data_IF_526989526439
#
_entry.id   IF_526989526439
#
_cell.length_a   1.000
_cell.length_b   1.000
_cell.length_c   1.000
_cell.angle_alpha   90.00
_cell.angle_beta   90.00
_cell.angle_gamma   90.00
#
_symmetry.space_group_name_H-M   'P 1'
#
loop_
_entity.id
_entity.type
_entity.pdbx_description
1 polymer ?
#
# COMPACT_ATOMS: atom_id res chain seq x y z
N UNK A 1 -1.61 9.28 -13.00
CA UNK A 1 -1.76 8.34 -14.68
C UNK A 1 -0.93 8.70 -15.67
N UNK A 2 -0.34 9.87 -16.04
CA UNK A 2 0.67 10.24 -17.26
C UNK A 2 2.13 9.94 -16.61
N UNK A 3 2.29 10.17 -15.27
CA UNK A 3 3.49 9.73 -14.54
C UNK A 3 3.76 8.28 -14.82
N UNK A 4 2.96 7.42 -14.84
CA UNK A 4 2.72 5.80 -15.09
C UNK A 4 2.93 5.84 -16.38
N UNK A 5 2.27 6.32 -17.22
CA UNK A 5 2.59 6.21 -19.16
C UNK A 5 3.88 6.21 -19.25
N UNK A 6 4.64 7.50 -18.62
CA UNK A 6 5.65 8.33 -19.25
C UNK A 6 6.80 7.12 -18.79
N UNK A 7 6.82 6.89 -17.68
CA UNK A 7 7.90 5.49 -17.06
C UNK A 7 7.63 4.16 -17.94
N UNK A 8 6.12 3.62 -18.30
CA UNK A 8 6.23 2.45 -19.10
C UNK A 8 6.74 2.94 -20.20
N UNK A 9 6.46 3.95 -20.86
CA UNK A 9 7.25 4.76 -22.36
C UNK A 9 8.69 4.49 -22.32
N UNK A 10 9.21 4.19 -21.39
CA UNK A 10 10.56 4.83 -20.92
C UNK A 10 11.18 3.26 -20.95
N UNK A 11 10.40 2.45 -20.24
CA UNK A 11 10.39 0.98 -20.38
C UNK A 11 10.64 0.51 -21.44
N UNK A 12 9.58 0.71 -21.97
CA UNK A 12 9.56 0.26 -23.60
C UNK A 12 10.58 0.70 -24.59
N UNK A 13 11.10 2.17 -24.81
CA UNK A 13 12.40 2.37 -25.38
C UNK A 13 13.69 2.16 -24.60
N UNK A 14 13.96 1.39 -23.69
CA UNK A 14 15.36 0.98 -22.96
C UNK A 14 15.32 -0.27 -23.12
N UNK A 15 16.08 -0.95 -23.97
CA UNK A 15 16.68 -2.00 -23.72
C UNK A 15 17.56 -3.27 -22.21
N UNK A 16 17.90 -2.08 -21.81
CA UNK A 16 18.13 -2.72 -20.59
C UNK A 16 17.24 -2.93 -19.37
N UNK A 17 16.40 -2.24 -19.22
CA UNK A 17 15.60 -2.64 -18.57
C UNK A 17 14.54 -3.86 -19.06
N UNK A 18 14.92 -4.75 -17.90
CA UNK A 18 14.06 -6.51 -18.02
C UNK A 18 12.62 -6.53 -17.35
N UNK A 19 12.89 -5.76 -16.05
CA UNK A 19 11.96 -6.15 -15.26
C UNK A 19 11.19 -4.50 -14.45
N UNK A 20 10.06 -4.57 -14.81
CA UNK A 20 9.31 -3.34 -14.05
C UNK A 20 8.55 -3.29 -12.90
N UNK A 21 8.50 -3.29 -11.71
CA UNK A 21 7.31 -3.29 -10.62
C UNK A 21 6.48 -2.28 -10.68
N UNK A 22 5.11 -1.60 -10.86
CA UNK A 22 4.69 -0.50 -10.52
C UNK A 22 4.10 -0.66 -9.80
N UNK A 23 4.50 0.91 -8.81
CA UNK A 23 3.94 0.97 -7.78
C UNK A 23 2.33 1.69 -7.45
N UNK A 24 1.37 1.15 -6.85
CA UNK A 24 0.07 1.71 -7.10
C UNK A 24 -0.70 1.86 -5.64
N UNK A 25 -1.74 1.53 -5.13
CA UNK A 25 -2.23 1.44 -3.53
C UNK A 25 -3.38 0.51 -3.48
N UNK A 26 -3.75 0.20 -2.47
CA UNK A 26 -5.11 -0.34 -2.22
C UNK A 26 -6.49 0.51 -2.67
N UNK A 27 -6.16 1.76 -3.23
CA UNK A 27 -7.06 2.92 -3.02
C UNK A 27 -7.42 2.82 -4.43
N UNK A 28 -7.11 2.02 -5.69
CA UNK A 28 -7.32 1.68 -6.52
C UNK A 28 -8.72 1.08 -6.97
N UNK A 29 -8.88 -0.04 -5.79
CA UNK A 29 -10.43 -0.92 -6.22
C UNK A 29 -11.44 -0.16 -5.90
N UNK A 30 -12.91 -0.53 -6.34
CA UNK A 30 -14.07 0.29 -6.21
C UNK A 30 -14.34 -0.06 -4.91
N UNK A 31 -13.85 0.70 -3.75
CA UNK A 31 -14.71 0.02 -2.54
C UNK A 31 -15.79 0.54 -2.08
N UNK A 32 -16.59 -0.99 -1.99
CA UNK A 32 -18.19 -0.87 -1.24
C UNK A 32 -17.86 -1.38 0.22
N UNK A 33 -16.71 -1.02 0.94
CA UNK A 33 -16.60 -1.29 2.27
C UNK A 33 -16.97 -3.03 2.41
N UNK A 34 -16.40 -3.70 1.62
CA UNK A 34 -16.93 -5.30 1.70
C UNK A 34 -15.96 -5.95 3.50
N UNK A 35 -16.57 -6.86 3.85
CA UNK A 35 -15.91 -7.48 5.15
C UNK A 35 -14.70 -8.21 4.53
N UNK A 36 -14.81 -8.27 3.56
CA UNK A 36 -13.35 -9.64 3.27
C UNK A 36 -12.68 -8.56 2.29
N UNK A 37 -11.57 -9.04 2.48
CA UNK A 37 -10.63 -8.15 1.31
C UNK A 37 -10.02 -8.37 -0.12
N UNK A 38 -9.99 -7.39 -0.40
CA UNK A 38 -10.23 -6.97 -2.20
C UNK A 38 -9.09 -7.94 -2.94
N UNK A 39 -9.45 -8.79 -3.67
CA UNK A 39 -8.39 -9.36 -4.89
C UNK A 39 -7.83 -8.74 -6.18
N UNK A 40 -6.88 -9.20 -6.62
CA UNK A 40 -6.28 -8.26 -7.62
C UNK A 40 -7.29 -8.60 -9.16
N UNK A 41 -8.12 -9.08 -9.13
CA UNK A 41 -9.42 -8.86 -10.14
C UNK A 41 -10.57 -8.52 -9.88
N UNK A 42 -10.22 -7.98 -8.90
CA UNK A 42 -11.80 -6.74 -8.41
C UNK A 42 -11.60 -5.82 -8.96
N UNK A 43 -12.67 -4.81 -9.16
CA UNK A 43 -13.34 -3.94 -9.65
C UNK A 43 -12.14 -2.68 -9.60
N UNK A 44 -11.82 -2.19 -10.41
CA UNK A 44 -11.05 -0.77 -10.47
C UNK A 44 -11.90 0.35 -10.19
N UNK A 45 -11.61 1.47 -9.50
CA UNK A 45 -12.71 2.72 -9.39
C UNK A 45 -11.94 3.55 -8.29
N UNK A 46 -12.50 4.22 -7.27
CA UNK A 46 -12.13 5.09 -6.95
C UNK A 46 -13.31 6.39 -6.15
N UNK A 47 -13.62 6.78 -5.50
CA UNK A 47 -14.38 7.70 -4.87
C UNK A 47 -14.06 8.96 -5.15
N UNK A 48 -12.45 9.05 -4.75
CA UNK A 48 -12.11 10.32 -4.67
C UNK A 48 -11.14 10.22 -5.93
N UNK A 49 -10.53 11.81 -6.23
CA UNK A 49 -9.78 12.09 -7.41
C UNK A 49 -8.55 10.92 -7.12
N UNK A 50 -7.90 11.10 -6.19
CA UNK A 50 -6.57 9.86 -5.64
C UNK A 50 -7.04 8.72 -5.91
N UNK A 51 -7.94 8.06 -5.35
CA UNK A 51 -8.57 7.01 -5.72
C UNK A 51 -8.77 6.56 -7.06
N UNK A 52 -9.41 7.28 -8.10
CA UNK A 52 -9.49 7.63 -8.86
C UNK A 52 -8.43 7.26 -9.92
N UNK A 53 -7.59 8.26 -9.80
CA UNK A 53 -5.81 8.28 -10.72
C UNK A 53 -5.41 7.13 -10.23
N UNK A 54 -5.27 6.43 -8.89
CA UNK A 54 -4.56 4.99 -8.71
C UNK A 54 -5.22 3.88 -10.08
N UNK A 55 -6.65 3.88 -9.88
CA UNK A 55 -7.53 2.94 -10.52
C UNK A 55 -7.21 3.45 -12.01
N UNK A 56 -7.29 4.38 -12.81
CA UNK A 56 -7.01 4.71 -14.04
C UNK A 56 -5.16 4.27 -14.09
N UNK A 57 -4.23 4.31 -13.17
CA UNK A 57 -2.92 3.82 -13.37
C UNK A 57 -3.11 2.44 -13.36
N UNK A 58 -3.64 1.45 -13.07
CA UNK A 58 -3.77 0.53 -12.80
C UNK A 58 -4.47 -0.20 -14.11
N UNK A 59 -5.35 0.29 -14.67
CA UNK A 59 -6.37 -0.17 -16.10
C UNK A 59 -4.72 0.72 -17.20
N UNK A 60 -4.55 1.43 -16.52
CA UNK A 60 -3.07 1.86 -17.70
C UNK A 60 -2.16 0.86 -17.99
N UNK A 61 -1.74 0.56 -16.72
CA UNK A 61 -0.31 -0.64 -16.51
C UNK A 61 -1.39 -1.93 -17.18
N UNK A 62 -2.13 -2.46 -16.73
CA UNK A 62 -2.85 -3.47 -17.32
C UNK A 62 -2.70 -3.56 -19.12
N UNK A 63 -3.53 -2.23 -19.71
CA UNK A 63 -3.62 -2.09 -21.33
C UNK A 63 -2.16 -2.34 -22.14
N UNK A 64 -0.91 -1.74 -21.01
CA UNK A 64 0.66 -2.21 -21.94
C UNK A 64 0.91 -3.09 -21.69
N UNK A 65 0.88 -3.67 -20.46
CA UNK A 65 1.23 -4.99 -20.15
C UNK A 65 0.31 -6.19 -21.43
N UNK A 66 -0.79 -5.60 -21.78
CA UNK A 66 -1.41 -6.44 -22.87
C UNK A 66 -0.92 -6.29 -24.28
N UNK A 67 -0.85 -5.37 -24.09
CA UNK A 67 -0.51 -4.46 -26.04
C UNK A 67 1.14 -4.66 -26.03
N UNK A 68 2.03 -4.24 -25.25
CA UNK A 68 3.32 -3.87 -25.58
C UNK A 68 4.42 -4.72 -24.95
N UNK A 69 3.85 -5.55 -23.78
CA UNK A 69 4.91 -5.95 -22.88
C UNK A 69 3.99 -7.46 -22.77
N UNK A 70 3.26 -8.24 -23.83
CA UNK A 70 2.42 -9.43 -23.33
C UNK A 70 3.53 -10.37 -23.22
N UNK A 71 3.68 -11.75 -22.19
CA UNK A 71 4.20 -12.46 -21.95
C UNK A 71 4.66 -13.66 -23.04
N UNK A 72 3.15 -13.74 -23.78
CA UNK A 72 3.32 -14.79 -24.54
C UNK A 72 4.27 -14.23 -26.04
N UNK A 73 4.58 -12.61 -26.09
CA UNK A 73 5.36 -12.13 -26.87
C UNK A 73 6.76 -12.01 -26.09
N UNK A 74 7.10 -12.66 -24.92
CA UNK A 74 8.22 -11.94 -24.46
C UNK A 74 9.85 -12.01 -24.98
N UNK A 75 9.48 -13.00 -26.04
CA UNK A 75 11.03 -13.08 -27.00
C UNK A 75 11.29 -11.89 -27.99
N UNK A 76 10.21 -11.12 -27.79
CA UNK A 76 10.19 -9.84 -29.07
C UNK A 76 10.40 -8.66 -28.31
N UNK A 77 10.25 -8.48 -26.84
CA UNK A 77 10.28 -7.48 -26.43
C UNK A 77 11.34 -7.62 -24.67
N UNK A 78 11.36 -8.89 -24.32
CA UNK A 78 12.45 -8.91 -23.23
C UNK A 78 11.62 -7.93 -21.77
N UNK A 79 10.73 -8.44 -21.39
CA UNK A 79 10.04 -7.17 -20.33
C UNK A 79 9.38 -7.95 -20.00
N UNK A 80 9.44 -7.89 -18.42
CA UNK A 80 8.70 -8.19 -17.65
C UNK A 80 7.44 -6.90 -16.85
N UNK A 81 6.64 -6.75 -16.84
CA UNK A 81 6.05 -6.04 -16.38
C UNK A 81 5.19 -6.59 -15.05
N UNK A 82 4.58 -5.81 -13.82
CA UNK A 82 3.89 -5.94 -12.77
C UNK A 82 3.40 -5.34 -12.05
N UNK A 83 1.95 -5.04 -11.97
CA UNK A 83 1.65 -3.83 -10.66
C UNK A 83 1.39 -4.16 -9.45
N UNK A 84 1.91 -3.76 -8.22
CA UNK A 84 1.79 -4.02 -6.74
C UNK A 84 1.08 -3.14 -6.06
N UNK A 85 0.21 -3.32 -5.34
CA UNK A 85 -0.80 -2.89 -4.27
C UNK A 85 -0.52 -2.66 -3.00
N UNK A 86 -0.43 -1.51 -1.58
CA UNK A 86 -0.18 -1.86 -0.98
C UNK A 86 -1.52 -1.11 -0.19
N UNK A 87 -1.87 -0.91 1.36
CA UNK A 87 -2.70 -0.44 1.91
C UNK A 87 -1.38 0.20 2.65
N UNK A 88 -1.92 0.84 4.01
CA UNK A 88 -1.68 2.08 4.91
C UNK A 88 -0.26 1.64 5.08
N UNK A 89 1.12 1.84 4.33
CA UNK A 89 2.28 1.56 5.17
C UNK A 89 2.72 3.35 6.01
N UNK A 90 3.50 2.41 7.35
CA UNK A 90 4.17 3.18 8.20
C UNK A 90 5.25 3.39 8.49
N UNK A 91 6.13 3.84 8.26
CA UNK A 91 7.72 3.87 8.87
C UNK A 91 8.26 5.17 9.28
N UNK A 92 9.80 5.34 9.39
CA UNK A 92 10.69 6.29 9.57
C UNK A 92 10.81 6.99 8.48
N UNK A 93 10.70 8.36 8.96
CA UNK A 93 11.09 9.84 7.96
C UNK A 93 10.18 10.44 6.83
N UNK A 94 8.57 9.67 7.34
CA UNK A 94 7.45 10.31 6.50
C UNK A 94 7.38 11.74 7.79
N UNK A 95 7.31 12.91 7.07
CA UNK A 95 6.66 14.33 7.56
C UNK A 95 5.74 14.71 7.21
N UNK A 96 4.88 13.90 5.90
CA UNK A 96 3.63 14.77 5.37
C UNK A 96 2.71 15.06 5.99
N UNK A 97 1.69 16.09 5.75
CA UNK A 97 0.77 16.69 6.21
C UNK A 97 -0.43 15.14 6.77
N UNK A 98 -1.35 15.27 7.33
CA UNK A 98 -2.87 13.99 7.80
C UNK A 98 -2.33 13.01 7.57
N UNK A 99 -1.35 12.77 7.58
CA UNK A 99 -1.19 11.14 8.14
C UNK A 99 -0.66 11.01 9.68
N UNK A 100 -1.17 9.88 10.20
CA UNK A 100 -1.55 9.54 11.18
C UNK A 100 -0.41 9.66 12.12
N UNK A 101 1.17 8.72 11.89
CA UNK A 101 2.38 8.59 12.44
C UNK A 101 3.00 10.03 12.62
N UNK A 102 3.33 10.62 11.16
CA UNK A 102 4.13 11.90 11.44
C UNK A 102 2.97 13.44 11.99
N UNK A 103 1.55 12.96 12.52
CA UNK A 103 0.99 13.76 13.01
C UNK A 103 1.01 13.58 14.55
N UNK A 104 1.24 12.44 14.50
CA UNK A 104 1.31 11.70 16.07
C UNK A 104 2.94 12.94 16.68
N UNK A 105 3.65 12.26 16.26
CA UNK A 105 4.84 12.60 16.18
C UNK A 105 5.56 14.20 16.83
N UNK A 106 4.54 14.75 15.83
CA UNK A 106 4.62 16.46 15.63
C UNK A 106 4.20 16.42 17.10
N UNK A 107 3.03 16.27 17.69
CA UNK A 107 2.40 16.38 19.03
C UNK A 107 3.31 16.47 19.77
N UNK A 108 3.58 15.04 20.12
CA UNK A 108 4.32 14.16 21.27
C UNK A 108 5.53 15.07 21.25
N UNK A 109 6.31 15.41 20.00
CA UNK A 109 7.30 16.76 20.19
C UNK A 109 6.89 17.88 20.83
N UNK A 110 6.09 18.43 20.60
CA UNK A 110 5.52 19.63 20.55
C UNK A 110 4.80 19.57 22.90
N UNK A 111 4.51 18.75 23.12
CA UNK A 111 4.00 18.52 24.07
C UNK A 111 2.35 18.83 24.18
N UNK A 112 1.86 18.40 23.12
CA UNK A 112 0.65 18.81 22.23
C UNK A 112 -0.20 17.59 22.18
N UNK A 113 -1.61 17.54 22.88
CA UNK A 113 -2.61 16.47 22.79
C UNK A 113 -2.64 15.94 20.88
N UNK A 114 -2.68 14.60 21.02
CA UNK A 114 -2.85 14.08 19.67
C UNK A 114 -4.54 14.26 18.91
N UNK A 115 -4.93 15.00 18.11
CA UNK A 115 -6.31 14.93 17.98
C UNK A 115 -6.35 13.70 16.57
N UNK A 116 -7.56 13.11 16.99
CA UNK A 116 -8.18 11.90 16.06
C UNK A 116 -9.10 12.02 15.62
N UNK A 117 -9.39 12.18 14.11
CA UNK A 117 -10.91 12.98 13.73
C UNK A 117 -11.52 11.49 13.36
N UNK A 118 -10.68 10.41 13.32
CA UNK A 118 -11.76 8.71 12.53
C UNK A 118 -11.42 8.36 13.29
N UNK A 119 -11.64 8.02 14.81
CA UNK A 119 -10.61 6.73 15.87
C UNK A 119 -11.28 5.48 14.98
N UNK A 120 -12.42 5.57 14.57
CA UNK A 120 -13.19 3.98 14.52
C UNK A 120 -12.93 3.40 13.16
N UNK A 121 -11.96 4.23 12.42
CA UNK A 121 -11.94 3.69 10.56
C UNK A 121 -10.44 2.58 11.16
N UNK A 122 -10.75 1.96 10.05
CA UNK A 122 -9.93 0.82 10.31
C UNK A 122 -8.92 0.21 8.53
N UNK A 123 -7.83 0.41 9.00
CA UNK A 123 -6.85 0.29 7.86
C UNK A 123 -6.26 -1.16 8.22
N UNK A 124 -5.28 -0.87 7.09
CA UNK A 124 -4.83 -2.36 6.87
C UNK A 124 -2.81 -1.70 6.89
N UNK A 125 -2.62 -1.35 8.33
CA UNK A 125 -0.99 -1.13 8.68
C UNK A 125 -0.26 -2.17 9.01
N UNK A 126 0.73 -1.78 7.82
CA UNK A 126 1.98 -2.65 7.78
C UNK A 126 3.69 -1.33 7.68
N UNK A 127 4.49 -2.15 8.14
CA UNK A 127 5.40 -1.60 8.06
C UNK A 127 6.71 -1.38 6.69
N UNK A 128 7.04 -0.14 6.28
CA UNK A 128 7.43 -0.06 4.94
C UNK A 128 8.46 -1.29 4.34
N UNK A 129 8.74 -1.98 5.34
CA UNK A 129 10.10 -3.13 5.11
C UNK A 129 8.81 -4.38 4.49
N UNK A 130 7.83 -4.35 5.18
CA UNK A 130 6.46 -5.57 4.42
C UNK A 130 6.59 -5.83 2.79
N UNK A 131 5.65 -4.53 2.46
CA UNK A 131 5.74 -4.53 0.91
C UNK A 131 6.98 -4.31 0.11
N UNK A 132 8.02 -3.69 0.58
CA UNK A 132 9.10 -3.80 -0.03
C UNK A 132 9.89 -5.25 -0.08
N UNK A 133 10.19 -5.91 1.03
CA UNK A 133 9.93 -7.28 1.00
C UNK A 133 9.63 -7.96 -0.22
N UNK A 134 8.07 -7.76 -0.44
CA UNK A 134 7.51 -8.31 -1.42
C UNK A 134 7.70 -8.00 -3.29
N UNK A 135 7.76 -6.39 -2.96
CA UNK A 135 8.09 -5.99 -4.34
C UNK A 135 9.79 -6.64 -4.51
N UNK A 136 10.57 -6.85 -3.91
CA UNK A 136 11.95 -7.59 -4.62
C UNK A 136 11.66 -8.78 -4.46
N UNK A 137 10.95 -9.58 -3.82
CA UNK A 137 10.95 -10.84 -4.22
C UNK A 137 10.49 -10.86 -5.26
N UNK A 138 9.03 -10.37 -6.02
CA UNK A 138 8.39 -10.33 -6.76
C UNK A 138 9.26 -10.17 -7.96
N UNK A 139 10.11 -8.86 -8.24
CA UNK A 139 10.95 -8.58 -8.69
C UNK A 139 12.25 -9.76 -9.29
N UNK A 140 12.35 -10.51 -8.47
CA UNK A 140 13.84 -11.69 -8.28
C UNK A 140 12.55 -12.56 -9.44
N UNK A 141 11.64 -12.93 -8.68
CA UNK A 141 10.53 -14.22 -9.47
C UNK A 141 10.54 -13.69 -10.89
N UNK A 142 9.93 -12.36 -11.32
CA UNK A 142 9.79 -11.92 -12.68
C UNK A 142 11.25 -11.99 -13.53
N UNK A 143 12.20 -12.03 -12.85
CA UNK A 143 13.77 -11.99 -13.30
C UNK A 143 14.56 -13.59 -13.79
N UNK A 144 13.93 -14.40 -12.89
CA UNK A 144 13.90 -15.46 -12.97
C UNK A 144 12.98 -16.42 -13.73
N UNK A 145 11.54 -15.97 -14.23
CA UNK A 145 10.68 -16.27 -14.83
C UNK A 145 9.91 -15.70 -15.35
N UNK A 146 10.05 -14.97 -16.32
CA UNK A 146 9.70 -13.28 -16.79
C UNK A 146 8.22 -13.77 -17.32
N UNK A 147 7.81 -14.47 -17.73
CA UNK A 147 6.39 -14.68 -18.29
C UNK A 147 5.09 -15.02 -17.23
N UNK A 148 5.65 -15.62 -16.03
CA UNK A 148 4.93 -16.27 -14.93
C UNK A 148 4.23 -15.34 -14.25
N UNK A 149 4.84 -14.01 -13.80
CA UNK A 149 4.69 -13.25 -12.83
C UNK A 149 4.03 -11.80 -13.42
N UNK A 150 3.62 -11.67 -14.65
CA UNK A 150 3.31 -10.47 -15.29
C UNK A 150 1.67 -9.90 -15.32
N UNK A 151 1.76 -9.54 -13.26
CA UNK A 151 0.30 -9.33 -12.84
C UNK A 151 -0.11 -8.28 -12.06
N UNK A 152 -1.30 -8.07 -11.52
CA UNK A 152 -1.22 -6.78 -10.03
C UNK A 152 -1.05 -8.34 -9.23
N UNK A 153 -0.32 -7.73 -7.99
CA UNK A 153 -0.21 -8.18 -6.83
C UNK A 153 -0.67 -7.38 -5.81
N UNK A 154 -1.45 -8.26 -4.69
CA UNK A 154 -1.24 -7.37 -3.74
C UNK A 154 -0.53 -7.75 -2.37
N UNK A 155 -0.22 -6.53 -1.59
CA UNK A 155 0.65 -6.73 -0.61
C UNK A 155 0.28 -5.75 0.85
N UNK A 156 -0.31 -6.80 1.74
CA UNK A 156 -0.63 -6.12 2.99
C UNK A 156 -0.28 -6.80 4.10
N UNK A 157 -1.01 -6.61 5.29
CA UNK A 157 -0.53 -7.58 7.00
C UNK A 157 -1.50 -8.44 6.87
N UNK A 158 -1.07 -9.21 7.87
CA UNK A 158 -2.22 -10.42 7.77
C UNK A 158 -3.75 -9.88 8.88
N UNK A 159 -4.83 -10.38 8.67
CA UNK A 159 -5.81 -10.39 9.01
C UNK A 159 -5.94 -9.72 10.88
N UNK A 160 -4.93 -10.47 11.52
CA UNK A 160 -4.64 -10.52 12.79
C UNK A 160 -4.07 -9.05 13.42
N UNK A 161 -3.42 -8.49 12.46
CA UNK A 161 -3.02 -7.00 12.46
C UNK A 161 -3.93 -5.71 11.73
N UNK A 162 -5.16 -6.21 12.04
CA UNK A 162 -5.90 -5.04 11.30
C UNK A 162 -6.53 -4.41 12.61
N UNK A 163 -5.87 -3.18 13.02
CA UNK A 163 -6.40 -1.67 13.80
C UNK A 163 -6.99 -0.78 13.54
N UNK A 164 -8.44 -0.15 14.42
CA UNK A 164 -7.95 1.33 14.45
C UNK A 164 -7.26 2.16 14.84
N UNK A 165 -7.61 3.12 14.04
CA UNK A 165 -6.95 4.66 14.11
C UNK A 165 -6.58 5.02 15.40
N UNK A 166 -7.21 4.55 16.32
CA UNK A 166 -7.00 4.86 17.80
C UNK A 166 -6.29 3.74 18.07
N UNK A 167 -6.38 2.53 17.86
CA UNK A 167 -5.67 1.58 18.33
C UNK A 167 -3.93 2.06 17.92
N UNK A 168 -3.64 2.30 16.81
CA UNK A 168 -2.63 2.68 16.47
C UNK A 168 -1.99 3.80 17.05
N UNK A 169 -2.71 4.63 17.47
CA UNK A 169 -2.46 6.33 18.30
C UNK A 169 -1.44 6.20 19.26
N UNK A 170 -2.61 5.11 20.33
CA UNK A 170 -2.44 4.47 21.45
C UNK A 170 -1.16 3.89 21.46
N UNK A 171 -0.67 2.93 20.48
CA UNK A 171 0.20 1.95 20.44
C UNK A 171 1.58 2.98 20.20
N UNK A 172 1.37 3.90 19.21
CA UNK A 172 2.20 5.33 19.49
C UNK A 172 2.60 5.88 20.51
N UNK A 173 1.71 6.57 21.49
CA UNK A 173 1.50 6.88 22.29
C UNK A 173 2.54 5.97 23.93
N UNK A 174 2.05 4.41 23.61
CA UNK A 174 2.63 3.70 24.33
C UNK A 174 4.43 3.73 24.35
N UNK A 175 4.63 3.53 22.85
CA UNK A 175 5.73 3.15 22.50
C UNK A 175 6.78 4.50 22.46
N UNK A 176 6.25 5.56 22.70
CA UNK A 176 6.91 6.87 22.86
C UNK A 176 7.22 7.43 24.29
N UNK A 177 6.30 6.82 25.31
CA UNK A 177 6.71 6.65 26.98
C UNK A 177 5.41 7.59 27.08
N UNK A 178 5.05 8.63 26.63
CA UNK A 178 4.57 9.81 26.79
C UNK A 178 3.09 10.44 25.97
N UNK A 179 2.46 11.46 26.36
CA UNK A 179 1.45 11.76 25.67
C UNK A 179 -0.39 11.93 25.85
N UNK A 180 -0.91 12.39 25.08
CA UNK A 180 -2.77 12.09 25.10
C UNK A 180 -3.21 12.14 23.83
N UNK A 181 -4.10 11.41 24.11
CA UNK A 181 -4.98 11.25 22.96
C UNK A 181 -5.95 12.06 22.96
N UNK A 182 -6.64 12.97 22.02
CA UNK A 182 -8.33 13.46 21.82
C UNK A 182 -9.33 12.79 20.59
N UNK A 183 -10.45 12.19 21.24
CA UNK A 183 -11.36 12.22 20.02
C UNK A 183 -11.85 13.05 19.68
N UNK A 184 -11.76 13.56 18.16
CA UNK A 184 -12.31 14.79 17.50
C UNK A 184 -13.38 14.33 16.57
N UNK A 185 -14.22 13.68 16.83
CA UNK A 185 -15.01 12.78 15.51
C UNK A 185 -16.11 13.73 15.65
N UNK A 186 -16.55 13.99 14.35
CA UNK A 186 -18.40 14.65 14.84
C UNK A 186 -18.77 14.17 13.86
N UNK A 187 -20.62 14.40 14.05
CA UNK A 187 -21.56 13.20 13.58
C UNK A 187 -21.11 13.80 11.89
N UNK A 188 -21.16 14.73 11.75
CA UNK A 188 -20.94 15.34 10.08
C UNK A 188 -19.69 15.30 9.26
N UNK A 189 -18.57 14.25 10.01
CA UNK A 189 -17.39 14.24 9.38
C UNK A 189 -17.84 13.49 7.78
N UNK A 190 -16.94 14.62 7.07
CA UNK A 190 -16.44 13.88 5.23
C UNK A 190 -16.31 12.24 5.61
N UNK A 191 -17.34 11.85 4.32
CA UNK A 191 -17.23 10.12 4.12
C UNK A 191 -15.95 9.93 4.14
N UNK A 192 -15.19 9.22 5.03
CA UNK A 192 -13.71 8.40 5.03
C UNK A 192 -14.22 6.98 5.14
N UNK A 193 -13.84 6.36 3.92
CA UNK A 193 -14.02 4.84 4.29
C UNK A 193 -13.98 4.02 5.01
N UNK A 194 -14.76 3.32 6.07
CA UNK A 194 -14.59 2.73 6.99
C UNK A 194 -13.63 1.34 7.31
N UNK A 195 -13.70 0.72 6.32
CA UNK A 195 -13.28 -0.71 5.73
C UNK A 195 -12.78 -0.33 4.40
N UNK A 196 -11.37 -0.79 4.48
CA UNK A 196 -10.47 -1.14 3.10
C UNK A 196 -9.39 -2.68 3.85
N UNK A 197 -9.04 -3.16 3.58
CA UNK A 197 -8.47 -4.54 3.52
C UNK A 197 -8.04 -5.57 1.99
N UNK A 198 -6.92 -5.80 1.83
CA UNK A 198 -6.13 -6.44 0.84
C UNK A 198 -6.42 -8.26 1.20
N UNK A 199 -7.00 -8.72 0.45
CA UNK A 199 -6.44 -10.08 -0.21
C UNK A 199 -5.13 -10.33 -0.97
N UNK A 200 -4.42 -11.17 0.24
CA UNK A 200 -2.85 -11.84 -0.18
C UNK A 200 -2.73 -12.76 0.05
N UNK A 201 -3.96 -13.45 -0.57
CA UNK A 201 -4.26 -15.39 -0.52
C UNK A 201 -2.94 -15.33 -2.04
N UNK A 202 -2.90 -14.49 -2.97
CA UNK A 202 -2.33 -14.79 -4.69
C UNK A 202 -0.62 -14.92 -3.96
N UNK A 203 -0.37 -13.32 -3.34
CA UNK A 203 1.09 -13.54 -3.07
C UNK A 203 1.48 -14.33 -1.78
N UNK A 204 0.58 -15.20 -0.76
CA UNK A 204 1.16 -16.23 -0.02
C UNK A 204 1.35 -17.57 -1.08
N UNK A 205 0.89 -18.07 -1.71
CA UNK A 205 0.61 -19.05 -2.71
C UNK A 205 1.44 -19.09 -3.48
N UNK A 206 1.56 -18.33 -4.76
CA UNK A 206 2.51 -18.10 -5.87
C UNK A 206 3.76 -17.23 -5.70
N UNK A 207 3.86 -16.06 -4.73
CA UNK A 207 5.44 -16.04 -4.62
C UNK A 207 5.77 -16.95 -3.25
N UNK A 208 5.02 -17.20 -2.30
CA UNK A 208 6.01 -17.61 -0.71
C UNK A 208 6.07 -16.45 0.20
N UNK A 209 5.28 -15.02 -0.23
CA UNK A 209 5.75 -14.03 0.65
C UNK A 209 4.30 -14.17 1.83
N UNK A 210 5.22 -13.85 2.82
CA UNK A 210 3.83 -13.45 4.09
C UNK A 210 5.02 -12.18 4.64
N UNK A 211 3.92 -11.06 5.47
CA UNK A 211 3.90 -10.45 6.25
C UNK A 211 4.67 -10.81 7.67
N UNK A 212 5.88 -10.51 8.14
CA UNK A 212 6.29 -11.29 9.27
C UNK A 212 5.97 -10.36 10.77
N UNK A 213 5.52 -8.85 10.68
CA UNK A 213 5.52 -8.26 11.83
C UNK A 213 4.02 -7.81 11.79
N UNK A 214 3.58 -8.08 13.17
CA UNK A 214 2.58 -7.19 13.57
C UNK A 214 1.94 -5.94 13.78
N UNK A 215 1.11 -5.20 14.33
CA UNK A 215 0.93 -4.02 14.19
C UNK A 215 1.69 -3.44 15.45
N UNK A 216 1.65 -4.14 16.74
CA UNK A 216 2.86 -3.71 17.76
C UNK A 216 4.17 -3.37 17.47
N UNK A 217 4.72 -4.54 16.57
CA UNK A 217 6.12 -4.35 16.04
C UNK A 217 6.76 -3.44 15.07
N UNK A 218 5.50 -3.44 14.17
CA UNK A 218 5.59 -2.10 13.14
C UNK A 218 5.36 -0.76 13.51
N UNK A 219 4.60 -0.43 14.86
CA UNK A 219 4.83 0.71 15.67
C UNK A 219 6.22 0.86 16.23
N UNK A 220 6.01 -0.14 17.32
CA UNK A 220 7.66 0.05 17.59
C UNK A 220 8.46 0.81 16.76
N UNK A 221 8.86 -0.06 15.73
CA UNK A 221 10.34 0.28 14.76
C UNK A 221 9.91 1.17 13.75
N UNK A 222 8.36 1.94 13.84
CA UNK A 222 8.69 3.43 13.50
C UNK A 222 8.59 4.35 14.01
N UNK A 223 8.10 4.45 15.79
CA UNK A 223 8.73 5.02 16.54
C UNK A 223 9.74 5.03 16.92
N UNK A 224 10.67 4.14 17.01
CA UNK A 224 11.96 4.09 17.48
C UNK A 224 12.92 5.09 16.26
N UNK A 225 12.68 4.78 14.90
CA UNK A 225 13.17 5.65 14.34
C UNK A 225 12.80 7.26 14.22
N UNK A 226 12.03 7.47 14.76
CA UNK A 226 11.92 9.17 15.20
C UNK A 226 12.10 9.41 16.39
N UNK A 227 12.78 8.23 17.60
CA UNK A 227 13.37 8.76 19.14
C UNK A 227 14.86 9.43 18.82
#
# INVERSE_FOLDING_TARGET
VMGTIHVLEAVRSTDSVKVGVMITTDKCYENKEQIWGYRENEPMGGYDPYSSSKGAAEIAIASWRRSFFNPSEYARHGKSIASVRAGNVIGGGDWALDRIIPDCIKALESGAAIDIRSPKAIRPWQHVLEPLSGYMLLAQKMWDAPTDYCEGWNFGPRSESISTVWDVATRVVSEYGRGELRDLSTPDALHEARLLMLDISKARFCLGWEPRMNIGQTVGLTVDWYK
#
